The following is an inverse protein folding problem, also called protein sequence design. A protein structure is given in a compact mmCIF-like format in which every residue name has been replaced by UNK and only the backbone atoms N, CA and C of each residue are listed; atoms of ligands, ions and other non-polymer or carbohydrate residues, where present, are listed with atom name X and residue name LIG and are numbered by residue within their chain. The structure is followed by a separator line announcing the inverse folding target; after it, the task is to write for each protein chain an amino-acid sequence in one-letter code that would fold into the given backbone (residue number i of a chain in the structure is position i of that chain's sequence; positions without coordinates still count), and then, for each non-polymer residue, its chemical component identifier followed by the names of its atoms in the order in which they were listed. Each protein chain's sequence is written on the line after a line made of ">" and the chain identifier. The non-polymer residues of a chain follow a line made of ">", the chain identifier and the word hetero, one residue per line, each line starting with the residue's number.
data_IF_447423990972
#
_entry.id   IF_447423990972
#
_cell.length_a   1.000
_cell.length_b   1.000
_cell.length_c   1.000
_cell.angle_alpha   90.00
_cell.angle_beta   90.00
_cell.angle_gamma   90.00
#
_symmetry.space_group_name_H-M   'P 1'
#
loop_
_entity.id
_entity.type
_entity.pdbx_description
1 polymer ?
#
# COMPACT_ATOMS: atom_id res chain seq x y z
N UNK A 1 -19.96 4.82 2.44
CA UNK A 1 -19.09 4.22 2.21
C UNK A 1 -18.85 2.63 2.12
N UNK A 2 -18.32 1.94 1.10
CA UNK A 2 -18.18 0.33 1.11
C UNK A 2 -16.90 -0.16 1.08
N UNK A 3 -17.05 -1.05 2.34
CA UNK A 3 -15.97 -2.14 2.66
C UNK A 3 -16.13 -3.62 2.37
N UNK A 4 -15.25 -4.17 1.62
CA UNK A 4 -15.51 -5.89 1.45
C UNK A 4 -14.24 -6.61 1.89
N UNK A 5 -14.37 -7.92 2.42
CA UNK A 5 -12.83 -8.76 2.70
C UNK A 5 -12.39 -7.78 3.91
N UNK A 6 -10.98 -8.12 3.79
CA UNK A 6 -9.85 -7.75 4.68
C UNK A 6 -9.21 -8.92 5.20
N UNK A 7 -8.27 -8.43 5.95
CA UNK A 7 -7.65 -9.59 7.19
C UNK A 7 -7.71 -8.63 8.54
N UNK A 8 -7.80 -9.61 9.71
CA UNK A 8 -7.76 -8.87 11.15
C UNK A 8 -6.59 -8.68 11.32
N UNK A 9 -5.84 -7.44 11.72
CA UNK A 9 -4.91 -7.23 12.44
C UNK A 9 -4.38 -8.18 13.72
N UNK A 10 -3.40 -8.73 13.49
CA UNK A 10 -2.41 -10.06 14.40
C UNK A 10 -3.22 -11.10 14.18
N UNK A 11 -4.09 -11.14 13.67
CA UNK A 11 -4.53 -12.87 12.65
C UNK A 11 -4.30 -12.99 11.47
N UNK A 12 -4.12 -14.00 11.39
CA UNK A 12 -3.76 -14.30 9.47
C UNK A 12 -4.81 -14.90 9.05
N UNK A 13 -6.18 -14.46 8.93
CA UNK A 13 -7.18 -14.93 8.96
C UNK A 13 -8.21 -13.37 8.20
N UNK A 14 -8.87 -14.24 7.06
CA UNK A 14 -8.90 -13.12 5.72
C UNK A 14 -10.63 -13.34 6.47
N UNK A 15 -11.45 -12.34 5.70
CA UNK A 15 -13.05 -11.81 5.61
C UNK A 15 -13.38 -11.87 4.61
N UNK A 16 -14.49 -12.25 4.51
CA UNK A 16 -15.42 -12.17 3.34
C UNK A 16 -16.53 -11.21 3.61
N UNK A 17 -16.53 -10.74 4.76
CA UNK A 17 -17.60 -9.73 4.73
C UNK A 17 -17.78 -8.10 4.02
N UNK A 18 -18.62 -7.96 4.05
CA UNK A 18 -19.52 -6.91 3.43
C UNK A 18 -20.11 -5.82 4.01
N UNK A 19 -19.77 -4.71 3.66
CA UNK A 19 -20.09 -3.38 4.84
C UNK A 19 -20.47 -2.65 4.38
N UNK A 20 -21.41 -1.65 4.20
CA UNK A 20 -21.35 -0.47 3.73
C UNK A 20 -22.05 1.02 5.20
N UNK A 21 -20.64 1.47 5.36
CA UNK A 21 -21.01 2.69 6.12
C UNK A 21 -22.03 4.23 5.60
N UNK A 22 -22.90 4.09 6.03
CA UNK A 22 -23.86 5.75 5.53
C UNK A 22 -22.86 6.94 6.50
N UNK A 23 -22.29 7.69 5.94
CA UNK A 23 -21.74 8.43 6.01
C UNK A 23 -22.48 10.14 6.80
N UNK A 24 -23.82 9.62 6.78
CA UNK A 24 -24.89 11.00 7.48
C UNK A 24 -25.41 10.15 9.06
N UNK A 25 -25.79 9.13 8.92
CA UNK A 25 -26.14 8.70 9.94
C UNK A 25 -25.05 7.81 10.64
N UNK A 26 -24.07 8.02 10.46
CA UNK A 26 -22.65 7.14 10.95
C UNK A 26 -22.81 5.79 11.14
N UNK A 27 -23.73 5.04 10.55
CA UNK A 27 -24.34 3.62 10.75
C UNK A 27 -23.90 2.44 9.67
N UNK A 28 -23.21 1.40 10.53
CA UNK A 28 -23.13 0.31 9.59
C UNK A 28 -24.39 -0.40 9.19
N UNK A 29 -24.07 -0.96 8.02
CA UNK A 29 -25.25 -2.18 7.60
C UNK A 29 -24.05 -3.34 6.84
N UNK A 30 -24.53 -4.22 7.36
CA UNK A 30 -24.09 -5.74 6.85
C UNK A 30 -24.69 -6.11 5.32
N UNK A 31 -23.84 -6.70 4.37
CA UNK A 31 -24.58 -6.68 3.21
C UNK A 31 -24.33 -8.14 3.02
N UNK A 32 -24.90 -9.11 2.01
CA UNK A 32 -24.41 -10.09 1.48
C UNK A 32 -22.97 -10.36 1.27
N UNK A 33 -22.32 -11.59 1.93
CA UNK A 33 -20.55 -11.33 1.85
C UNK A 33 -20.09 -11.86 0.68
N UNK A 34 -18.93 -11.77 0.07
CA UNK A 34 -18.32 -12.49 -0.57
C UNK A 34 -18.38 -13.71 -0.74
N UNK A 35 -18.64 -14.75 -2.23
CA UNK A 35 -18.04 -16.05 -2.00
C UNK A 35 -16.68 -16.69 -1.28
N UNK A 36 -16.09 -15.70 -0.95
CA UNK A 36 -14.73 -16.75 -0.48
C UNK A 36 -13.69 -15.56 0.20
N UNK A 37 -13.39 -15.52 1.70
CA UNK A 37 -12.37 -14.45 2.39
C UNK A 37 -11.52 -14.12 1.22
N UNK A 38 -11.15 -12.91 1.25
CA UNK A 38 -10.27 -12.16 0.52
C UNK A 38 -9.56 -11.10 1.16
N UNK A 39 -8.21 -10.62 0.85
CA UNK A 39 -7.96 -9.17 1.16
C UNK A 39 -6.57 -8.71 0.36
N UNK A 40 -6.51 -7.16 -0.01
CA UNK A 40 -5.56 -6.72 -0.95
C UNK A 40 -6.26 -6.99 -2.50
N UNK A 41 -7.71 -7.11 -2.52
CA UNK A 41 -8.46 -6.96 -3.83
C UNK A 41 -8.73 -5.83 -4.24
N UNK A 42 -8.78 -5.74 -5.67
CA UNK A 42 -9.52 -4.49 -5.94
C UNK A 42 -10.97 -4.98 -6.05
N UNK A 43 -12.21 -4.07 -6.15
CA UNK A 43 -13.32 -3.80 -6.01
C UNK A 43 -13.95 -2.49 -6.87
N UNK A 44 -15.33 -3.15 -7.64
CA UNK A 44 -15.65 -2.02 -8.23
C UNK A 44 -17.26 -2.46 -7.78
N UNK A 45 -18.41 -1.66 -8.14
CA UNK A 45 -19.49 -1.44 -7.59
C UNK A 45 -20.20 -1.55 -9.44
N UNK A 46 -20.95 -2.61 -9.65
CA UNK A 46 -21.34 -2.87 -11.10
C UNK A 46 -23.09 -3.14 -10.65
N UNK A 47 -23.59 -1.56 -11.66
CA UNK A 47 -24.95 -1.59 -11.66
C UNK A 47 -25.24 -3.04 -12.69
N UNK A 48 -26.31 -3.36 -12.37
CA UNK A 48 -26.79 -4.51 -12.85
C UNK A 48 -28.79 -4.29 -13.06
N UNK A 49 -29.02 -3.23 -13.90
CA UNK A 49 -30.68 -3.14 -13.94
C UNK A 49 -30.87 -2.13 -12.73
N UNK A 50 -31.90 -2.72 -12.48
CA UNK A 50 -32.26 -2.16 -11.18
C UNK A 50 -31.40 -1.86 -9.70
N UNK A 51 -30.20 -3.16 -9.84
CA UNK A 51 -29.80 -3.73 -8.73
C UNK A 51 -28.06 -3.09 -8.87
N UNK A 52 -27.58 -2.85 -7.87
CA UNK A 52 -26.17 -3.27 -8.03
C UNK A 52 -25.20 -4.66 -7.68
N UNK A 53 -24.30 -4.66 -8.06
CA UNK A 53 -23.79 -5.74 -7.70
C UNK A 53 -22.15 -5.37 -7.14
N UNK A 54 -21.43 -6.33 -5.94
CA UNK A 54 -20.45 -5.86 -5.38
C UNK A 54 -19.42 -6.83 -6.51
N UNK A 55 -18.44 -6.39 -7.00
CA UNK A 55 -17.23 -7.05 -7.81
C UNK A 55 -15.77 -7.06 -6.74
N UNK A 56 -15.39 -8.08 -6.43
CA UNK A 56 -14.38 -8.21 -6.15
C UNK A 56 -13.37 -8.84 -6.63
N UNK A 57 -12.38 -8.90 -7.61
CA UNK A 57 -11.08 -9.08 -8.35
C UNK A 57 -10.01 -9.54 -7.66
N UNK A 58 -9.09 -10.39 -7.94
CA UNK A 58 -7.86 -10.99 -7.33
C UNK A 58 -7.93 -11.16 -5.42
N UNK A 59 -6.99 -10.66 -5.55
CA UNK A 59 -6.09 -10.72 -4.04
C UNK A 59 -5.68 -11.58 -3.42
N UNK A 60 -5.41 -11.76 -1.96
CA UNK A 60 -5.08 -12.75 -1.74
C UNK A 60 -5.92 -13.44 -0.47
N UNK A 61 -6.12 -15.11 -0.12
CA UNK A 61 -6.80 -16.06 0.82
C UNK A 61 -6.04 -16.47 1.55
N UNK A 62 -5.21 -15.64 2.13
CA UNK A 62 -4.56 -16.33 3.43
C UNK A 62 -3.15 -17.20 3.29
N UNK A 63 -3.53 -17.84 2.13
CA UNK A 63 -2.35 -18.93 1.45
C UNK A 63 -1.74 -18.68 0.55
N UNK A 64 -2.93 -17.88 -0.95
CA UNK A 64 -2.72 -18.03 -2.15
C UNK A 64 -2.94 -16.87 -2.90
N UNK A 65 -2.45 -16.13 -3.81
CA UNK A 65 -3.04 -15.09 -4.15
C UNK A 65 -3.92 -15.58 -5.57
N UNK A 66 -4.77 -14.99 -5.44
CA UNK A 66 -6.03 -14.97 -5.80
C UNK A 66 -6.20 -14.10 -7.32
N UNK A 67 -6.52 -14.83 -8.68
CA UNK A 67 -7.15 -13.64 -9.68
C UNK A 67 -8.54 -14.36 -10.13
N UNK A 68 -9.37 -14.52 -9.42
CA UNK A 68 -10.45 -14.64 -9.33
C UNK A 68 -11.80 -13.30 -9.41
N UNK A 69 -12.58 -13.51 -9.97
CA UNK A 69 -14.01 -12.31 -10.31
C UNK A 69 -14.57 -12.93 -8.45
N UNK A 70 -14.89 -12.42 -8.00
CA UNK A 70 -16.11 -12.44 -6.54
C UNK A 70 -17.36 -11.75 -6.75
N UNK A 71 -18.25 -12.00 -6.52
CA UNK A 71 -19.36 -11.19 -6.64
C UNK A 71 -20.25 -11.52 -5.59
N UNK A 72 -20.77 -10.20 -4.90
CA UNK A 72 -21.94 -10.38 -4.41
C UNK A 72 -23.10 -9.53 -4.39
N UNK A 73 -24.47 -9.79 -4.18
CA UNK A 73 -25.49 -8.91 -4.48
C UNK A 73 -25.20 -7.82 -3.21
N UNK A 74 -25.37 -6.77 -3.80
CA UNK A 74 -26.04 -5.24 -2.88
C UNK A 74 -27.50 -5.35 -2.19
N UNK A 75 -27.74 -6.57 -1.85
CA UNK A 75 -29.29 -6.90 -1.59
C UNK A 75 -29.66 -6.28 -0.35
N UNK A 76 -31.11 -6.05 -0.76
CA UNK A 76 -32.06 -5.17 0.72
C UNK A 76 -31.27 -5.85 2.38
N UNK A 77 -30.77 -4.95 2.85
CA UNK A 77 -29.96 -5.02 3.99
C UNK A 77 -30.37 -6.55 5.15
N UNK A 78 -29.99 -7.49 4.65
CA UNK A 78 -29.64 -8.32 5.52
C UNK A 78 -29.23 -8.13 6.98
N UNK A 79 -29.96 -8.27 8.20
CA UNK A 79 -29.49 -7.65 9.72
C UNK A 79 -29.27 -6.51 10.12
N UNK A 80 -29.32 -6.17 11.51
CA UNK A 80 -29.47 -4.78 12.11
C UNK A 80 -28.23 -4.53 11.58
N UNK A 81 -28.20 -2.55 11.49
CA UNK A 81 -27.79 -2.10 12.09
C UNK A 81 -27.28 -1.60 13.52
N UNK A 82 -25.60 -2.02 13.23
CA UNK A 82 -25.03 -1.57 14.18
C UNK A 82 -24.21 -0.10 14.38
N UNK A 83 -24.49 0.41 15.26
CA UNK A 83 -23.14 1.41 15.66
C UNK A 83 -22.19 1.87 15.32
N UNK A 84 -21.03 2.20 14.40
CA UNK A 84 -19.99 2.54 14.31
C UNK A 84 -19.09 1.94 15.94
N UNK A 85 -18.10 0.87 15.84
CA UNK A 85 -17.20 0.84 16.72
C UNK A 85 -16.76 1.82 17.19
N UNK A 86 -16.58 1.83 18.25
CA UNK A 86 -15.61 2.63 19.34
C UNK A 86 -13.91 2.91 18.63
N UNK A 87 -13.88 4.21 17.95
CA UNK A 87 -12.50 4.04 17.42
C UNK A 87 -11.39 3.17 18.07
N UNK A 88 -11.03 2.45 17.56
CA UNK A 88 -9.74 1.19 17.73
C UNK A 88 -8.84 2.49 17.74
N UNK A 89 -7.66 2.39 19.00
CA UNK A 89 -6.39 2.99 19.15
C UNK A 89 -5.73 3.16 17.86
N UNK A 90 -5.32 3.83 17.43
CA UNK A 90 -4.77 4.24 15.45
C UNK A 90 -3.38 3.89 15.84
N UNK A 91 -3.58 2.44 14.73
CA UNK A 91 -2.44 1.89 14.61
C UNK A 91 -2.48 3.34 13.20
N UNK A 92 -1.28 3.74 13.55
CA UNK A 92 -0.72 4.99 13.11
C UNK A 92 -0.83 5.25 11.51
N UNK A 93 -1.49 4.98 10.75
CA UNK A 93 -1.42 4.96 9.45
C UNK A 93 -0.53 5.84 8.99
N UNK A 94 0.60 5.09 8.13
CA UNK A 94 2.19 6.19 7.99
C UNK A 94 1.38 7.24 7.07
N UNK A 95 1.08 8.42 7.30
CA UNK A 95 1.23 9.25 6.80
C UNK A 95 2.28 9.04 5.47
N UNK A 96 1.42 9.06 4.11
CA UNK A 96 2.47 9.58 2.97
C UNK A 96 2.33 10.90 2.43
N UNK A 97 3.24 11.66 2.82
CA UNK A 97 3.19 13.21 2.60
C UNK A 97 3.05 13.41 1.41
N UNK A 98 1.54 13.64 0.76
CA UNK A 98 1.52 13.72 -0.84
C UNK A 98 2.33 15.00 -1.64
N UNK A 99 3.65 15.48 -0.97
CA UNK A 99 4.12 16.09 -1.83
C UNK A 99 4.94 15.45 -2.80
N UNK A 100 5.16 15.83 -4.31
CA UNK A 100 5.88 15.24 -5.30
C UNK A 100 7.12 14.81 -5.15
N UNK A 101 7.48 13.33 -5.14
CA UNK A 101 9.36 13.09 -4.57
C UNK A 101 10.25 13.79 -6.06
N UNK A 102 10.93 14.61 -5.38
CA UNK A 102 12.27 15.44 -5.90
C UNK A 102 12.74 14.71 -6.94
N UNK A 103 12.75 15.18 -7.93
CA UNK A 103 13.02 15.13 -9.41
C UNK A 103 14.98 15.74 -9.59
N UNK A 104 15.68 14.94 -10.75
CA UNK A 104 16.50 15.88 -11.08
C UNK A 104 16.58 17.40 -11.10
N UNK A 105 15.49 17.42 -12.30
CA UNK A 105 15.01 19.15 -12.18
C UNK A 105 15.07 20.36 -11.03
N UNK A 106 14.85 19.73 -9.67
CA UNK A 106 14.24 20.26 -8.67
C UNK A 106 15.75 20.44 -7.99
N UNK A 107 16.93 20.13 -8.60
CA UNK A 107 18.18 20.39 -8.20
C UNK A 107 18.68 21.85 -8.93
N UNK A 108 18.27 21.87 -10.09
CA UNK A 108 18.44 22.88 -10.87
C UNK A 108 20.32 22.95 -10.84
N UNK A 109 21.02 23.76 -10.82
CA UNK A 109 22.37 23.99 -10.89
C UNK A 109 23.10 22.78 -10.01
N UNK A 110 22.36 22.41 -8.68
CA UNK A 110 23.32 21.46 -8.10
C UNK A 110 23.37 19.90 -9.06
N UNK A 111 22.44 19.62 -9.99
CA UNK A 111 22.69 18.51 -10.71
C UNK A 111 23.64 18.89 -11.89
N UNK A 112 24.42 20.11 -12.23
CA UNK A 112 25.11 20.34 -13.60
C UNK A 112 26.37 19.55 -13.73
N UNK A 113 26.74 18.71 -14.53
CA UNK A 113 27.66 17.79 -14.96
C UNK A 113 28.00 16.73 -13.88
N UNK A 114 26.36 16.20 -13.26
CA UNK A 114 25.96 14.77 -12.11
C UNK A 114 24.98 14.08 -13.58
N UNK A 115 25.67 12.93 -13.06
CA UNK A 115 25.27 11.86 -14.07
C UNK A 115 25.40 10.46 -13.22
N UNK A 116 23.97 9.49 -13.43
CA UNK A 116 24.12 8.12 -13.39
C UNK A 116 23.77 7.87 -11.34
N UNK A 117 24.88 7.28 -10.82
CA UNK A 117 25.24 6.89 -9.69
C UNK A 117 25.46 8.47 -8.61
N UNK A 118 25.96 9.49 -9.22
CA UNK A 118 26.27 10.64 -8.17
C UNK A 118 25.38 11.36 -8.67
N UNK A 119 24.60 11.74 -9.88
CA UNK A 119 22.89 12.32 -9.70
C UNK A 119 22.40 11.95 -8.77
N UNK A 120 21.75 10.42 -8.48
CA UNK A 120 20.74 9.52 -7.45
C UNK A 120 21.64 9.61 -6.24
N UNK A 121 22.47 10.09 -5.75
CA UNK A 121 23.55 10.11 -4.59
C UNK A 121 23.35 11.59 -3.93
N UNK A 122 23.23 12.74 -5.30
CA UNK A 122 22.88 14.05 -4.76
C UNK A 122 21.24 14.12 -4.25
N UNK A 123 20.31 13.76 -5.26
CA UNK A 123 19.45 13.68 -5.13
C UNK A 123 18.77 13.39 -3.68
N UNK A 124 19.27 11.97 -3.45
CA UNK A 124 19.04 11.19 -1.94
C UNK A 124 19.55 12.54 -1.15
N UNK A 125 20.88 13.06 -1.05
CA UNK A 125 20.95 13.92 -0.11
C UNK A 125 20.23 14.70 0.08
N UNK A 126 19.94 15.90 -0.94
CA UNK A 126 19.16 16.91 -1.48
C UNK A 126 17.67 16.07 -0.40
N UNK A 127 16.72 15.09 -0.93
CA UNK A 127 15.78 14.54 0.09
C UNK A 127 16.01 14.38 0.90
N UNK A 128 17.04 13.77 1.45
CA UNK A 128 17.04 13.66 3.13
C UNK A 128 17.01 14.84 3.70
N UNK A 129 17.87 15.85 3.41
CA UNK A 129 17.77 17.59 4.03
C UNK A 129 16.32 17.56 4.09
N UNK A 130 15.64 17.60 3.34
CA UNK A 130 14.46 18.15 3.23
C UNK A 130 13.43 17.53 3.39
N UNK A 131 13.50 16.29 3.95
CA UNK A 131 12.28 15.71 4.99
C UNK A 131 12.07 14.48 4.06
N UNK A 132 12.40 14.50 3.12
CA UNK A 132 11.43 13.16 1.49
C UNK A 132 11.85 12.21 2.17
N UNK A 133 10.75 11.24 1.98
CA UNK A 133 10.80 9.66 2.27
C UNK A 133 11.00 9.22 0.65
N UNK A 134 11.11 9.70 -0.12
CA UNK A 134 11.63 9.34 -1.72
C UNK A 134 12.01 10.61 -2.42
N UNK A 135 12.98 10.21 -3.41
CA UNK A 135 13.15 10.71 -4.82
C UNK A 135 12.79 9.45 -5.98
N UNK A 136 12.90 10.62 -6.77
CA UNK A 136 13.18 9.84 -8.77
C UNK A 136 14.22 9.20 -9.07
N UNK A 137 14.69 8.24 -9.28
CA UNK A 137 16.01 7.66 -9.34
C UNK A 137 16.10 8.37 -11.01
N UNK A 138 17.21 9.13 -11.93
CA UNK A 138 17.43 9.97 -12.86
C UNK A 138 17.98 8.37 -13.96
N UNK A 139 18.03 7.69 -13.28
CA UNK A 139 18.56 6.18 -14.52
C UNK A 139 17.05 5.45 -14.79
N UNK A 140 16.48 5.07 -13.75
CA UNK A 140 14.75 4.38 -14.15
C UNK A 140 13.61 4.86 -13.94
N UNK A 141 14.06 6.08 -13.16
CA UNK A 141 12.64 6.84 -13.67
C UNK A 141 11.70 6.45 -11.89
N UNK A 142 12.36 5.32 -11.21
CA UNK A 142 11.63 4.82 -10.34
C UNK A 142 11.40 5.44 -8.85
N UNK A 143 10.09 5.47 -8.28
CA UNK A 143 10.42 6.60 -7.00
C UNK A 143 11.26 5.51 -6.06
N UNK A 144 12.03 5.77 -5.54
CA UNK A 144 12.99 4.95 -4.19
C UNK A 144 13.07 5.95 -3.51
N UNK A 145 13.08 5.10 -1.59
CA UNK A 145 13.05 4.89 -0.69
C UNK A 145 14.35 5.76 -0.29
N UNK A 146 14.12 6.96 0.36
CA UNK A 146 15.38 7.80 1.12
C UNK A 146 15.98 6.69 2.48
N UNK A 147 17.31 7.41 2.81
CA UNK A 147 17.56 6.64 3.91
C UNK A 147 16.76 7.05 4.97
N UNK A 148 16.22 7.87 5.05
CA UNK A 148 15.58 9.01 6.26
C UNK A 148 14.30 7.66 6.68
N UNK A 149 13.34 7.09 5.15
CA UNK A 149 12.40 6.05 5.31
C UNK A 149 12.85 4.84 5.75
N UNK A 150 14.21 4.75 5.36
CA UNK A 150 14.27 3.15 5.54
C UNK A 150 15.03 3.20 6.97
N UNK A 151 15.29 4.01 7.75
CA UNK A 151 15.67 4.10 8.94
C UNK A 151 14.78 3.45 10.17
N UNK A 152 13.21 3.77 9.22
CA UNK A 152 12.25 3.77 10.33
C UNK A 152 11.67 1.66 10.06
N UNK A 153 12.41 1.31 9.38
CA UNK A 153 11.88 -0.42 9.47
C UNK A 153 13.75 -1.29 9.14
N UNK A 154 13.67 -2.50 9.79
CA UNK A 154 14.67 -3.59 9.43
C UNK A 154 14.93 -3.63 8.08
N UNK A 155 16.43 -3.57 7.71
CA UNK A 155 16.92 -4.26 6.48
C UNK A 155 16.53 -5.20 5.69
N UNK A 156 16.21 -4.75 4.25
CA UNK A 156 15.32 -5.11 3.92
C UNK A 156 15.83 -6.75 2.64
N UNK A 157 17.65 -6.62 2.47
CA UNK A 157 18.39 -7.24 1.71
C UNK A 157 18.28 -6.96 0.54
N UNK A 158 17.41 -6.00 -0.07
CA UNK A 158 17.38 -5.79 -2.22
C UNK A 158 18.81 -4.98 -1.73
N UNK A 159 19.87 -4.43 -1.71
CA UNK A 159 20.90 -4.40 -1.74
C UNK A 159 20.48 -2.81 -2.42
N UNK A 160 20.11 -1.80 -1.51
CA UNK A 160 19.73 0.02 -2.18
C UNK A 160 20.81 0.42 -1.56
N UNK A 161 21.34 1.55 -2.83
CA UNK A 161 22.35 2.22 -3.17
C UNK A 161 23.08 3.12 -1.79
N UNK A 162 21.90 3.51 -0.98
CA UNK A 162 21.76 4.31 0.13
C UNK A 162 21.49 3.37 1.70
N UNK A 163 21.86 2.15 1.89
CA UNK A 163 21.70 1.78 3.19
C UNK A 163 21.81 2.03 4.32
N UNK A 164 20.91 2.51 5.23
CA UNK A 164 21.20 3.21 7.33
C UNK A 164 21.56 2.05 7.54
N UNK A 165 21.67 0.96 7.33
CA UNK A 165 21.57 -0.69 7.74
C UNK A 165 23.11 -1.02 7.37
N UNK A 166 24.09 -0.38 6.62
CA UNK A 166 24.78 -1.10 6.41
C UNK A 166 24.46 -2.02 5.40
N UNK A 167 23.67 -2.55 4.95
CA UNK A 167 23.13 -3.68 4.66
C UNK A 167 23.38 -5.19 5.11
N UNK A 168 23.57 -5.08 6.34
CA UNK A 168 23.42 -6.16 7.24
C UNK A 168 22.26 -7.76 6.69
N UNK A 169 21.60 -7.04 5.92
CA UNK A 169 20.80 -8.47 5.57
C UNK A 169 20.80 -9.02 4.29
N UNK A 170 21.66 -8.27 3.60
CA UNK A 170 22.31 -8.79 1.95
C UNK A 170 23.17 -9.60 1.77
N UNK A 171 23.06 -10.92 1.28
CA UNK A 171 23.10 -11.97 1.49
C UNK A 171 24.89 -11.79 0.56
N UNK A 172 25.96 -11.85 1.37
CA UNK A 172 26.91 -11.86 1.37
C UNK A 172 27.15 -12.41 -0.17
N UNK A 173 27.97 -12.32 -1.08
CA UNK A 173 28.15 -12.58 -2.38
C UNK A 173 28.85 -14.08 -2.13
N UNK A 174 28.50 -15.64 -2.09
CA UNK A 174 29.69 -16.54 -2.10
C UNK A 174 30.08 -16.28 -3.07
N UNK A 175 31.58 -16.47 -3.45
CA UNK A 175 32.28 -16.18 -4.12
C UNK A 175 31.93 -17.09 -5.39
N UNK A 176 31.71 -16.32 -6.32
CA UNK A 176 30.94 -16.43 -8.02
C UNK A 176 32.03 -16.96 -8.48
N UNK A 177 32.26 -18.35 -8.15
CA UNK A 177 32.84 -19.14 -9.54
C UNK A 177 32.20 -18.63 -10.83
N UNK A 178 32.73 -17.37 -11.83
CA UNK A 178 32.69 -17.33 -13.04
C UNK A 178 33.60 -17.00 -13.76
#
# INVERSE_FOLDING_TARGET
>A
MLVTGGEVTGHTSQLADCHILDLTSMTWTALDPLPAPVCRHSMALLRSGAGARIAAWGGYSGTRETHRLLAADSGSPAHASEPAPAESPAAKQESWDSRPALRASDLGAEASGLSGALLAKRLHHRAVEMGYDTYIDPATGYSVFTSLYLKRRPCCGNRCRHCPHGHVNVPKAAAADW
#
